data_IF_312894751711
#
_entry.id   IF_312894751711
#
_cell.length_a   1.000
_cell.length_b   1.000
_cell.length_c   1.000
_cell.angle_alpha   90.00
_cell.angle_beta   90.00
_cell.angle_gamma   90.00
#
_symmetry.space_group_name_H-M   'P 1'
#
loop_
_entity.id
_entity.type
_entity.pdbx_description
1 polymer ?
#
# COMPACT_ATOMS: atom_id res chain seq x y z
N UNK A 1 28.49 7.94 16.05
CA UNK A 1 28.51 6.12 15.29
C UNK A 1 27.57 5.64 15.12
N UNK A 2 26.19 5.81 14.64
CA UNK A 2 25.19 5.25 15.05
C UNK A 2 25.07 4.63 13.52
N UNK A 3 25.53 5.87 12.43
CA UNK A 3 25.03 5.24 10.77
C UNK A 3 25.98 4.28 10.42
N UNK A 4 26.90 3.26 10.86
CA UNK A 4 27.92 2.04 10.21
C UNK A 4 27.16 1.05 10.50
N UNK A 5 27.22 0.78 11.38
CA UNK A 5 26.02 -0.68 11.90
C UNK A 5 25.08 -1.18 10.81
N UNK A 6 24.26 -0.37 10.58
CA UNK A 6 23.09 -0.28 9.11
C UNK A 6 23.80 -0.58 8.16
N UNK A 7 25.12 0.20 7.13
CA UNK A 7 25.72 -0.15 6.71
C UNK A 7 26.57 -1.83 6.03
N UNK A 8 26.35 -2.45 7.12
CA UNK A 8 26.82 -3.55 7.08
C UNK A 8 25.71 -4.95 6.73
N UNK A 9 24.67 -4.54 6.54
CA UNK A 9 23.48 -5.61 6.46
C UNK A 9 23.70 -5.53 4.69
N UNK A 10 23.67 -4.68 3.81
CA UNK A 10 23.78 -4.46 2.63
C UNK A 10 24.83 -5.09 1.64
N UNK A 11 25.88 -5.36 2.11
CA UNK A 11 27.06 -5.81 1.33
C UNK A 11 26.83 -7.69 0.42
N UNK A 12 25.55 -8.62 1.19
CA UNK A 12 25.65 -9.52 0.85
C UNK A 12 24.94 -10.22 -0.91
N UNK A 13 24.23 -9.16 -0.93
CA UNK A 13 23.82 -9.26 -2.39
C UNK A 13 24.45 -9.23 -3.98
N UNK A 14 25.80 -9.62 -3.81
CA UNK A 14 26.53 -9.59 -5.08
C UNK A 14 27.26 -11.12 -5.25
N UNK A 15 26.72 -12.11 -6.18
CA UNK A 15 26.76 -13.17 -7.04
C UNK A 15 25.21 -14.02 -7.15
N UNK A 16 24.73 -13.65 -8.51
CA UNK A 16 24.03 -14.75 -8.97
C UNK A 16 24.15 -14.19 -10.50
N UNK A 17 24.55 -14.74 -11.56
CA UNK A 17 24.84 -14.63 -12.98
C UNK A 17 23.50 -13.98 -13.36
N UNK A 18 24.25 -13.86 -14.89
CA UNK A 18 23.24 -13.15 -15.81
C UNK A 18 23.13 -14.82 -16.90
N UNK A 19 21.74 -15.19 -16.97
CA UNK A 19 21.53 -15.11 -18.41
C UNK A 19 19.85 -15.27 -18.48
N UNK A 20 18.99 -14.18 -19.68
CA UNK A 20 18.08 -14.61 -19.97
C UNK A 20 18.33 -13.15 -21.50
N UNK A 21 18.27 -14.21 -22.57
CA UNK A 21 18.33 -13.69 -24.01
C UNK A 21 16.63 -12.88 -23.91
N UNK A 22 17.33 -11.57 -24.64
CA UNK A 22 15.93 -11.08 -24.90
C UNK A 22 15.92 -10.76 -26.41
N UNK A 23 14.88 -11.29 -26.92
CA UNK A 23 14.82 -11.49 -28.36
C UNK A 23 13.75 -10.17 -28.42
N UNK A 24 14.61 -9.37 -30.11
CA UNK A 24 13.58 -7.81 -29.95
C UNK A 24 12.65 -8.22 -30.66
N UNK A 25 11.26 -7.45 -30.93
CA UNK A 25 9.70 -7.94 -31.29
C UNK A 25 10.27 -8.39 -32.98
N UNK A 26 9.23 -9.66 -33.47
CA UNK A 26 9.61 -9.42 -34.84
C UNK A 26 8.62 -8.40 -35.29
N UNK A 27 8.97 -8.03 -36.74
CA UNK A 27 8.00 -6.80 -37.73
C UNK A 27 6.72 -7.42 -37.90
N UNK A 28 6.15 -8.41 -37.59
CA UNK A 28 4.53 -8.64 -37.45
C UNK A 28 4.27 -8.29 -36.01
N UNK A 29 4.69 -8.37 -34.86
CA UNK A 29 4.20 -7.88 -33.66
C UNK A 29 3.93 -6.58 -33.89
N UNK A 30 5.06 -5.49 -34.47
CA UNK A 30 4.86 -3.84 -34.22
C UNK A 30 3.72 -3.81 -34.97
N UNK A 31 3.24 -4.59 -36.08
CA UNK A 31 2.44 -4.36 -37.21
C UNK A 31 0.78 -4.17 -36.63
N UNK A 32 0.71 -5.72 -35.46
CA UNK A 32 -0.25 -5.78 -35.23
C UNK A 32 -0.82 -4.60 -33.68
N UNK A 33 0.08 -4.04 -33.54
CA UNK A 33 0.77 -2.91 -32.45
C UNK A 33 -0.21 -1.87 -33.06
N UNK A 34 0.11 -1.50 -34.00
CA UNK A 34 0.00 -0.07 -35.22
C UNK A 34 -1.53 -0.31 -35.59
N UNK A 35 -2.07 -1.47 -35.41
CA UNK A 35 -3.56 -1.89 -36.48
C UNK A 35 -4.62 -1.59 -35.30
N UNK A 36 -3.77 -2.02 -34.10
CA UNK A 36 -5.16 -1.90 -32.67
C UNK A 36 -5.43 -0.41 -32.47
N UNK A 37 -4.14 0.69 -32.60
CA UNK A 37 -4.28 2.04 -32.65
C UNK A 37 -5.07 2.78 -33.14
N UNK A 38 -5.43 2.44 -34.76
CA UNK A 38 -5.99 2.89 -35.47
C UNK A 38 -7.65 2.95 -35.82
N UNK A 39 -8.30 1.85 -34.29
CA UNK A 39 -9.55 1.51 -34.38
C UNK A 39 -10.31 1.89 -33.65
N UNK A 40 -9.53 2.77 -32.67
CA UNK A 40 -10.16 4.01 -31.49
C UNK A 40 -10.32 4.93 -31.86
N UNK A 41 -10.48 5.89 -33.34
CA UNK A 41 -10.01 7.08 -33.81
C UNK A 41 -12.05 7.53 -34.47
N UNK A 42 -12.97 6.23 -34.92
CA UNK A 42 -13.84 6.39 -35.72
C UNK A 42 -15.14 6.42 -34.82
N UNK A 43 -15.57 6.88 -33.93
CA UNK A 43 -16.98 6.35 -33.25
C UNK A 43 -17.24 7.77 -31.96
N UNK A 44 -17.14 9.13 -32.72
CA UNK A 44 -17.93 10.27 -32.17
C UNK A 44 -18.84 11.05 -32.97
N UNK A 45 -19.75 10.98 -33.56
CA UNK A 45 -20.52 11.85 -33.90
C UNK A 45 -21.62 11.66 -33.60
N UNK A 46 -22.24 13.23 -32.78
CA UNK A 46 -23.28 13.97 -33.11
C UNK A 46 -24.48 13.73 -32.44
N UNK A 47 -25.97 13.91 -30.96
CA UNK A 47 -26.89 14.30 -31.53
C UNK A 47 -27.20 15.82 -30.49
N UNK A 48 -27.58 16.58 -31.62
CA UNK A 48 -27.60 17.75 -30.58
C UNK A 48 -29.64 18.25 -30.21
N UNK A 49 -29.58 18.79 -29.01
CA UNK A 49 -31.19 19.54 -28.80
C UNK A 49 -32.25 19.08 -28.92
N UNK A 50 -33.19 19.92 -27.76
CA UNK A 50 -33.53 20.87 -27.87
C UNK A 50 -34.27 21.49 -26.07
N UNK A 51 -34.29 22.26 -25.74
CA UNK A 51 -35.38 23.31 -24.78
C UNK A 51 -36.58 22.13 -24.43
N UNK A 52 -37.06 23.01 -23.14
CA UNK A 52 -38.54 23.21 -22.07
C UNK A 52 -38.09 23.69 -20.62
N UNK A 53 -38.26 25.18 -20.79
CA UNK A 53 -38.60 25.95 -19.34
C UNK A 53 -39.60 25.46 -18.35
N UNK A 54 -39.08 25.89 -17.25
CA UNK A 54 -40.14 26.29 -16.36
C UNK A 54 -39.56 26.33 -15.00
N UNK A 55 -39.65 27.55 -14.04
CA UNK A 55 -38.93 27.59 -12.97
C UNK A 55 -39.58 27.05 -11.65
N UNK A 56 -39.27 26.82 -10.62
CA UNK A 56 -39.69 26.61 -9.07
C UNK A 56 -38.58 26.94 -8.10
N UNK A 57 -38.91 27.98 -7.23
CA UNK A 57 -38.15 28.68 -6.39
C UNK A 57 -37.51 27.93 -5.65
N UNK A 58 -36.19 27.71 -4.98
CA UNK A 58 -35.60 26.77 -4.28
C UNK A 58 -35.11 27.29 -2.93
N UNK A 59 -35.65 27.26 -1.77
CA UNK A 59 -35.25 27.22 -0.38
C UNK A 59 -33.83 26.72 -0.18
N UNK A 60 -32.57 27.76 0.08
CA UNK A 60 -31.30 27.36 0.86
C UNK A 60 -31.50 26.84 2.23
N UNK A 61 -31.17 25.28 2.11
CA UNK A 61 -30.84 24.57 3.41
C UNK A 61 -29.41 24.01 2.94
N UNK A 62 -28.54 24.37 4.07
CA UNK A 62 -27.22 24.11 4.19
C UNK A 62 -27.29 22.53 4.22
N UNK A 63 -26.90 22.06 3.21
CA UNK A 63 -26.47 20.18 3.37
C UNK A 63 -25.26 20.25 3.05
N UNK A 64 -24.46 19.58 3.75
CA UNK A 64 -23.01 19.28 3.34
C UNK A 64 -22.72 18.24 2.17
N UNK A 65 -21.70 18.64 1.39
CA UNK A 65 -21.40 18.19 0.20
C UNK A 65 -20.73 16.79 0.67
N UNK A 66 -21.83 16.26 -0.28
CA UNK A 66 -21.94 14.43 0.01
C UNK A 66 -21.61 14.00 -1.38
N UNK A 67 -20.43 13.33 -1.41
CA UNK A 67 -19.72 12.88 -2.73
C UNK A 67 -20.33 12.33 -3.54
N UNK A 68 -21.44 12.93 -4.53
CA UNK A 68 -22.36 12.62 -5.38
C UNK A 68 -21.83 11.27 -6.44
N UNK A 69 -22.37 9.78 -5.38
CA UNK A 69 -22.26 9.19 -6.86
C UNK A 69 -21.56 8.30 -6.84
N UNK A 70 -20.86 7.59 -5.57
CA UNK A 70 -20.24 6.43 -5.25
C UNK A 70 -21.26 5.56 -4.58
N UNK A 71 -21.18 3.84 -5.03
CA UNK A 71 -21.87 3.14 -4.19
C UNK A 71 -20.98 3.15 -2.40
N UNK A 72 -21.89 2.97 -1.59
CA UNK A 72 -21.75 2.32 -0.46
C UNK A 72 -19.98 1.75 -0.13
N UNK A 73 -19.37 1.37 0.69
CA UNK A 73 -18.81 0.29 0.84
C UNK A 73 -19.32 -0.71 1.71
N UNK A 74 -19.49 -1.96 1.03
CA UNK A 74 -20.04 -3.16 0.99
C UNK A 74 -18.76 -3.87 2.27
N UNK A 75 -19.51 -4.98 3.57
CA UNK A 75 -18.62 -5.67 4.45
C UNK A 75 -18.19 -6.96 2.75
N UNK A 76 -17.09 -7.31 3.34
CA UNK A 76 -17.34 -9.06 2.13
C UNK A 76 -17.53 -9.96 2.82
N UNK A 77 -18.10 -10.76 1.86
CA UNK A 77 -18.63 -11.67 1.88
C UNK A 77 -18.11 -12.89 2.89
N UNK A 78 -18.89 -13.76 3.38
CA UNK A 78 -18.05 -15.18 4.14
C UNK A 78 -17.05 -15.96 3.34
N UNK A 79 -16.84 -15.97 2.04
CA UNK A 79 -16.47 -16.60 0.45
C UNK A 79 -15.14 -15.69 0.76
N UNK A 80 -14.89 -14.05 1.18
CA UNK A 80 -13.98 -13.42 1.38
C UNK A 80 -13.33 -13.47 2.27
N UNK A 81 -14.10 -14.01 3.09
CA UNK A 81 -13.58 -14.21 4.62
C UNK A 81 -14.25 -13.41 5.63
N UNK A 82 -14.88 -12.62 5.13
CA UNK A 82 -15.62 -11.66 6.26
C UNK A 82 -14.89 -10.38 6.61
N UNK A 83 -15.24 -10.36 7.56
CA UNK A 83 -15.22 -9.12 8.83
C UNK A 83 -13.91 -10.10 9.90
N UNK A 84 -12.97 -9.85 9.23
CA UNK A 84 -11.90 -10.58 10.72
C UNK A 84 -12.02 -9.93 11.81
N UNK A 85 -11.49 -10.36 13.01
CA UNK A 85 -11.08 -9.99 14.09
C UNK A 85 -9.87 -10.48 14.23
N UNK A 86 -9.11 -10.28 15.25
CA UNK A 86 -7.86 -10.59 16.02
C UNK A 86 -8.10 -11.92 16.14
N UNK A 87 -7.08 -12.96 16.44
CA UNK A 87 -7.22 -14.66 16.90
C UNK A 87 -6.42 -14.25 18.27
N UNK A 88 -7.26 -15.32 19.28
CA UNK A 88 -7.02 -15.43 20.75
C UNK A 88 -5.17 -15.03 20.85
N UNK A 89 -4.42 -16.20 19.65
CA UNK A 89 -3.24 -16.24 19.73
C UNK A 89 -2.51 -14.95 19.52
N UNK A 90 -2.71 -14.29 18.53
CA UNK A 90 -2.03 -12.82 19.07
C UNK A 90 -2.20 -11.70 19.69
N UNK A 91 -3.75 -12.00 20.54
CA UNK A 91 -4.34 -11.24 21.32
C UNK A 91 -3.31 -11.38 22.25
N UNK A 92 -3.03 -12.54 23.08
CA UNK A 92 -2.01 -13.27 24.10
C UNK A 92 -0.76 -12.75 23.99
N UNK A 93 0.19 -12.75 22.68
CA UNK A 93 1.27 -12.34 22.27
C UNK A 93 1.73 -10.97 22.73
N UNK A 94 0.28 -10.10 22.23
CA UNK A 94 0.48 -8.81 21.88
C UNK A 94 0.13 -8.39 23.32
N UNK A 95 -0.28 -9.13 24.26
CA UNK A 95 -0.81 -8.51 26.12
C UNK A 95 0.75 -8.81 26.73
N UNK A 96 1.85 -8.74 25.96
CA UNK A 96 3.22 -9.38 26.75
C UNK A 96 3.41 -8.11 26.92
N UNK A 97 5.18 -7.58 27.94
CA UNK A 97 5.55 -6.60 27.73
C UNK A 97 6.40 -6.37 26.88
N UNK A 98 6.34 -5.27 26.40
CA UNK A 98 7.38 -4.47 25.98
C UNK A 98 8.92 -5.07 26.14
N UNK A 99 9.75 -5.40 25.40
CA UNK A 99 11.15 -5.43 25.85
C UNK A 99 11.88 -4.64 24.49
N UNK A 100 13.12 -4.48 24.96
CA UNK A 100 14.18 -3.89 23.99
C UNK A 100 15.28 -4.60 23.94
N UNK A 101 15.69 -4.85 22.18
CA UNK A 101 16.68 -5.39 22.14
C UNK A 101 18.07 -4.97 21.79
N UNK A 102 19.43 -5.13 22.40
CA UNK A 102 20.66 -4.32 22.15
C UNK A 102 20.88 -3.89 20.84
N UNK A 103 20.51 -4.74 19.95
CA UNK A 103 20.77 -4.97 18.41
C UNK A 103 19.67 -4.84 17.41
N UNK A 104 19.63 -4.10 16.42
CA UNK A 104 18.45 -3.91 15.73
C UNK A 104 18.28 -5.22 14.94
N UNK A 105 16.72 -5.31 14.83
CA UNK A 105 16.36 -6.15 14.07
C UNK A 105 16.12 -6.49 12.94
N UNK A 106 16.01 -7.40 11.84
CA UNK A 106 15.29 -6.89 10.67
C UNK A 106 13.63 -6.60 10.72
N UNK A 107 13.26 -6.18 9.78
CA UNK A 107 11.69 -5.61 9.96
C UNK A 107 11.03 -5.72 8.84
N UNK A 108 9.79 -5.97 8.46
CA UNK A 108 8.77 -6.13 7.48
C UNK A 108 8.36 -5.06 7.38
N UNK A 109 8.36 -4.09 6.31
CA UNK A 109 7.38 -2.55 6.48
C UNK A 109 6.39 -2.93 5.03
N UNK A 110 5.48 -3.01 6.02
CA UNK A 110 3.84 -3.01 4.61
C UNK A 110 3.34 -1.79 4.68
N UNK A 111 3.26 -1.27 3.41
CA UNK A 111 2.85 0.42 3.09
C UNK A 111 1.91 0.07 2.02
N UNK A 112 0.82 0.85 2.38
CA UNK A 112 -0.46 1.22 1.30
C UNK A 112 0.27 2.33 0.65
N UNK A 113 -0.30 2.78 -0.46
CA UNK A 113 -0.39 3.65 -1.56
C UNK A 113 -1.25 4.80 -0.95
N UNK A 114 -2.26 4.66 -1.61
CA UNK A 114 -3.42 5.90 -1.56
C UNK A 114 -3.92 6.16 -0.57
N UNK A 115 -4.26 7.07 -0.24
CA UNK A 115 -4.49 7.72 1.43
C UNK A 115 -3.27 8.01 2.07
N UNK A 116 -2.35 7.04 1.85
CA UNK A 116 -0.67 6.69 2.75
C UNK A 116 0.50 7.76 2.41
N UNK A 117 0.50 7.50 1.13
CA UNK A 117 1.86 8.09 0.44
C UNK A 117 1.46 8.99 -0.97
N UNK A 118 0.04 8.70 -1.20
CA UNK A 118 0.10 9.41 -2.35
C UNK A 118 -1.81 9.81 -2.45
N UNK A 119 -2.06 10.96 -2.65
CA UNK A 119 -3.76 10.97 -3.26
C UNK A 119 -4.31 10.80 -5.34
N UNK A 120 -4.73 10.13 -5.19
CA UNK A 120 -5.20 9.81 -6.62
C UNK A 120 -6.79 9.96 -6.86
N UNK A 121 -6.85 11.23 -7.58
CA UNK A 121 -8.32 12.03 -7.35
C UNK A 121 -9.08 11.00 -8.84
N UNK A 122 -8.04 10.32 -9.93
CA UNK A 122 -9.10 9.17 -10.60
C UNK A 122 -8.54 8.10 -10.66
N UNK A 123 -9.46 7.13 -10.17
CA UNK A 123 -9.34 5.71 -10.58
C UNK A 123 -9.43 5.05 -12.06
N UNK A 124 -8.95 5.97 -13.20
CA UNK A 124 -9.06 5.88 -14.43
C UNK A 124 -7.88 6.35 -14.61
N UNK A 125 -7.30 7.12 -14.02
CA UNK A 125 -5.94 7.47 -14.37
C UNK A 125 -4.81 7.17 -13.23
N UNK A 126 -4.00 5.92 -13.05
CA UNK A 126 -3.28 5.56 -12.33
C UNK A 126 -2.28 5.99 -11.77
N UNK A 127 -1.93 6.78 -12.85
CA UNK A 127 -0.21 7.25 -12.93
C UNK A 127 -0.80 8.88 -12.78
N UNK A 128 -1.66 9.32 -12.47
CA UNK A 128 -1.95 10.73 -12.13
C UNK A 128 -2.63 10.78 -10.66
N UNK A 129 -1.18 11.46 -10.01
CA UNK A 129 -1.47 11.27 -8.22
C UNK A 129 -0.87 12.38 -7.86
N UNK A 130 -1.36 13.07 -6.52
CA UNK A 130 -0.51 13.74 -5.78
C UNK A 130 0.45 13.34 -5.13
N UNK A 131 1.44 13.40 -4.71
CA UNK A 131 2.34 12.53 -3.89
C UNK A 131 2.50 13.28 -2.34
N UNK A 132 2.78 12.70 -1.30
CA UNK A 132 2.61 13.07 0.37
C UNK A 132 3.82 14.16 0.22
N UNK A 133 3.75 14.67 0.83
CA UNK A 133 4.90 15.37 1.27
C UNK A 133 6.04 14.81 1.94
N UNK A 134 7.32 14.22 1.43
CA UNK A 134 8.30 13.50 1.56
C UNK A 134 8.27 12.15 1.39
N UNK A 135 7.13 11.72 0.55
CA UNK A 135 6.52 10.37 0.02
C UNK A 135 7.86 9.53 -0.66
N UNK A 136 8.43 9.92 -1.33
CA UNK A 136 9.91 9.31 -2.15
C UNK A 136 11.32 9.21 -1.28
N UNK A 137 11.35 10.25 -0.33
CA UNK A 137 12.62 10.27 0.66
C UNK A 137 12.08 8.98 1.60
N UNK A 138 11.01 9.04 1.85
CA UNK A 138 10.35 8.37 2.74
C UNK A 138 10.27 6.73 2.46
N UNK A 139 9.90 6.40 1.15
CA UNK A 139 10.57 5.20 0.41
C UNK A 139 11.67 5.06 0.33
N UNK A 140 12.35 5.48 -0.46
CA UNK A 140 13.90 5.44 -0.49
C UNK A 140 14.45 4.95 1.05
N UNK A 141 14.42 5.51 1.98
CA UNK A 141 14.48 4.94 3.21
C UNK A 141 13.64 3.74 3.79
N UNK A 142 12.98 3.49 3.68
CA UNK A 142 12.50 2.51 3.80
C UNK A 142 12.89 1.32 3.04
N UNK A 143 13.17 1.33 1.84
CA UNK A 143 13.59 0.36 0.85
C UNK A 143 15.31 0.38 1.26
N UNK A 144 15.91 1.42 1.57
CA UNK A 144 17.46 1.13 1.88
C UNK A 144 17.56 0.36 3.22
N UNK A 145 16.43 0.37 4.21
CA UNK A 145 16.59 -0.21 5.58
C UNK A 145 16.22 -0.81 6.09
N UNK A 146 14.92 -1.30 5.42
CA UNK A 146 14.23 -2.60 5.89
C UNK A 146 13.47 -3.50 4.68
N UNK A 147 12.94 -4.81 4.82
CA UNK A 147 12.25 -5.16 4.41
C UNK A 147 10.77 -4.98 3.62
N UNK A 148 10.51 -4.38 2.79
CA UNK A 148 9.04 -3.62 2.28
C UNK A 148 8.69 -4.34 1.23
N UNK A 149 7.04 -4.41 2.00
CA UNK A 149 5.80 -4.68 0.77
C UNK A 149 5.19 -3.56 0.73
N UNK A 150 4.85 -3.53 -0.46
CA UNK A 150 3.71 -2.67 -0.80
C UNK A 150 2.43 -3.62 -1.26
N UNK A 151 1.39 -3.14 -0.35
CA UNK A 151 0.23 -3.72 -0.77
C UNK A 151 -0.92 -2.58 -0.80
N UNK A 152 -1.83 -2.64 -1.51
CA UNK A 152 -2.81 -1.36 -2.15
C UNK A 152 -4.03 -2.23 -2.69
N UNK A 153 -5.31 -1.63 -1.98
CA UNK A 153 -6.70 -1.85 -2.43
C UNK A 153 -6.92 -1.30 -3.77
N UNK A 154 -6.07 -1.09 -4.31
CA UNK A 154 -6.11 -0.66 -5.62
C UNK A 154 -5.88 -2.20 -6.60
N UNK A 155 -6.29 -2.09 -8.17
CA UNK A 155 -6.18 -3.31 -8.70
C UNK A 155 -5.04 -3.32 -9.23
N UNK A 156 -4.12 -4.60 -9.68
CA UNK A 156 -2.68 -4.51 -9.41
C UNK A 156 -2.29 -4.13 -11.14
N UNK A 157 -2.24 -3.59 -11.79
CA UNK A 157 -1.80 -2.78 -12.89
C UNK A 157 -1.87 -1.40 -12.36
N UNK A 158 -2.76 -0.80 -11.82
CA UNK A 158 -2.97 0.10 -11.49
C UNK A 158 -1.99 0.79 -10.14
N UNK A 159 -1.77 -0.27 -9.11
CA UNK A 159 -0.51 -0.74 -8.61
C UNK A 159 0.48 -0.42 -9.04
N UNK A 160 0.77 -1.05 -10.07
CA UNK A 160 2.39 -1.42 -10.45
C UNK A 160 2.54 -0.14 -11.40
N UNK A 161 1.68 0.56 -11.77
CA UNK A 161 1.40 2.03 -12.46
C UNK A 161 1.90 3.07 -11.55
N UNK A 162 1.30 3.10 -10.38
CA UNK A 162 1.70 3.94 -9.22
C UNK A 162 2.80 4.01 -8.41
N UNK A 163 3.66 2.72 -8.65
CA UNK A 163 4.90 2.23 -8.14
C UNK A 163 6.09 2.59 -9.24
N UNK A 164 5.93 2.50 -10.44
CA UNK A 164 6.65 2.87 -11.52
C UNK A 164 7.19 3.85 -11.56
N UNK A 165 5.92 4.81 -11.18
CA UNK A 165 5.92 6.42 -11.34
C UNK A 165 6.86 7.22 -10.18
N UNK A 166 6.38 6.29 -8.58
CA UNK A 166 6.71 7.04 -7.48
C UNK A 166 8.04 6.06 -7.30
N UNK A 167 8.32 5.08 -7.77
CA UNK A 167 9.94 4.82 -7.59
C UNK A 167 11.06 4.52 -8.52
N UNK A 168 11.90 4.55 -8.39
CA UNK A 168 12.77 4.04 -9.51
C UNK A 168 13.07 2.75 -9.59
N UNK A 169 13.59 2.10 -10.81
CA UNK A 169 13.57 1.15 -11.18
C UNK A 169 14.44 0.09 -10.71
N UNK A 170 15.69 0.67 -10.27
CA UNK A 170 16.86 0.02 -8.25
C UNK A 170 15.48 -0.01 -7.50
N UNK A 171 14.89 0.88 -6.99
CA UNK A 171 14.40 1.04 -5.64
C UNK A 171 13.07 -0.21 -5.87
N UNK A 172 12.35 -0.08 -7.02
CA UNK A 172 11.01 -1.34 -7.29
C UNK A 172 11.90 -2.95 -7.41
N UNK A 173 13.20 -3.06 -7.88
CA UNK A 173 13.56 -4.49 -7.79
C UNK A 173 14.07 -4.48 -6.42
N UNK A 174 14.04 -3.53 -5.44
CA UNK A 174 14.58 -4.37 -4.19
C UNK A 174 13.21 -3.81 -3.29
N UNK A 175 12.54 -3.93 -3.31
CA UNK A 175 11.08 -4.09 -3.03
C UNK A 175 10.52 -5.67 -2.90
N UNK A 176 10.56 -6.23 -2.32
CA UNK A 176 9.93 -7.81 -1.82
C UNK A 176 9.11 -8.11 -2.91
N UNK A 177 7.80 -7.66 -2.77
CA UNK A 177 6.78 -7.25 -3.57
C UNK A 177 5.61 -6.89 -3.44
N UNK A 178 5.12 -6.43 -4.39
CA UNK A 178 4.17 -5.03 -4.80
C UNK A 178 2.44 -5.99 -5.08
N UNK A 179 2.20 -5.76 -4.05
CA UNK A 179 0.28 -6.83 -4.04
C UNK A 179 -0.52 -5.65 -4.10
N UNK A 180 -1.31 -5.70 -4.92
CA UNK A 180 -2.76 -5.34 -5.19
C UNK A 180 -4.28 -5.89 -4.73
N UNK A 181 -5.20 -5.23 -5.16
CA UNK A 181 -6.39 -5.94 -4.65
C UNK A 181 -6.82 -7.71 -4.95
N UNK A 182 -6.06 -8.17 -6.01
CA UNK A 182 -6.11 -9.83 -6.16
C UNK A 182 -5.65 -10.61 -4.44
N UNK A 183 -5.03 -9.38 -4.01
CA UNK A 183 -4.04 -10.21 -2.99
C UNK A 183 -4.98 -10.72 -1.78
N UNK A 184 -6.09 -9.42 -1.67
CA UNK A 184 -6.99 -9.69 -0.64
C UNK A 184 -7.81 -10.89 -0.40
N UNK A 185 -7.42 -12.10 -1.19
CA UNK A 185 -8.46 -12.57 -1.03
C UNK A 185 -10.11 -12.57 -1.37
N UNK A 186 -10.48 -11.73 -1.73
CA UNK A 186 -11.69 -11.17 -2.33
C UNK A 186 -12.63 -12.76 -3.17
N UNK A 187 -13.55 -13.35 -3.11
CA UNK A 187 -14.28 -14.07 -4.20
C UNK A 187 -14.39 -12.65 -5.11
N UNK A 188 -14.72 -13.61 -6.87
CA UNK A 188 -15.34 -12.86 -8.13
C UNK A 188 -16.00 -11.33 -7.56
N UNK A 189 -16.98 -12.00 -6.99
CA UNK A 189 -18.00 -11.06 -6.43
C UNK A 189 -18.16 -9.72 -5.76
N UNK A 190 -16.96 -9.75 -4.74
CA UNK A 190 -16.49 -8.69 -4.25
C UNK A 190 -15.41 -7.76 -4.78
N UNK A 191 -14.57 -8.74 -5.66
CA UNK A 191 -13.27 -7.90 -6.39
C UNK A 191 -13.79 -6.87 -6.93
N UNK A 192 -15.11 -7.09 -7.76
CA UNK A 192 -15.76 -6.24 -8.93
C UNK A 192 -16.57 -4.90 -8.19
N UNK A 193 -16.51 -5.15 -7.02
CA UNK A 193 -17.53 -4.57 -6.30
C UNK A 193 -16.86 -3.50 -5.18
N UNK A 194 -17.49 -2.44 -4.49
CA UNK A 194 -16.63 -1.79 -3.58
C UNK A 194 -16.44 -2.40 -2.24
N UNK A 195 -15.88 -3.40 -2.20
CA UNK A 195 -16.09 -4.19 -0.86
C UNK A 195 -14.94 -3.89 -0.05
N UNK A 196 -15.06 -3.65 1.66
CA UNK A 196 -13.93 -3.65 2.67
C UNK A 196 -13.08 -4.38 2.10
N UNK A 197 -12.49 -4.05 1.93
CA UNK A 197 -10.29 -4.59 2.12
C UNK A 197 -9.95 -4.85 3.50
N UNK A 198 -9.04 -6.18 3.86
CA UNK A 198 -8.82 -6.08 5.10
C UNK A 198 -7.30 -6.69 4.59
N UNK A 199 -6.09 -6.60 5.38
CA UNK A 199 -4.93 -6.46 5.12
C UNK A 199 -4.39 -7.49 6.36
N UNK A 200 -4.78 -8.30 5.80
CA UNK A 200 -4.62 -9.92 6.98
C UNK A 200 -3.01 -10.08 6.85
N UNK A 201 -2.25 -9.87 7.77
CA UNK A 201 -0.64 -10.05 7.73
C UNK A 201 -0.29 -11.27 7.77
N UNK A 202 -1.16 -12.22 8.16
CA UNK A 202 -0.95 -13.55 8.23
C UNK A 202 -0.93 -14.27 7.03
N UNK A 203 -1.55 -13.65 6.09
CA UNK A 203 -2.03 -14.29 4.40
C UNK A 203 -0.26 -14.00 3.90
N UNK A 204 -0.02 -12.38 4.54
CA UNK A 204 1.60 -12.18 3.78
C UNK A 204 2.87 -12.68 4.38
N UNK A 205 2.70 -13.17 5.83
CA UNK A 205 3.77 -14.09 6.30
C UNK A 205 3.88 -15.49 5.73
N UNK A 206 2.82 -15.90 5.03
CA UNK A 206 2.61 -17.21 4.57
C UNK A 206 2.95 -17.16 3.25
N UNK A 207 3.27 -16.29 2.60
CA UNK A 207 3.20 -16.13 0.87
C UNK A 207 4.68 -16.35 0.84
N UNK A 208 5.12 -17.60 0.08
CA UNK A 208 6.58 -17.75 -0.38
C UNK A 208 7.71 -16.97 -0.71
N UNK A 209 7.47 -15.50 -1.35
CA UNK A 209 8.17 -15.42 -2.06
C UNK A 209 8.71 -13.73 -0.55
N UNK A 210 8.08 -13.47 0.35
CA UNK A 210 7.57 -12.82 1.26
C UNK A 210 8.94 -13.92 2.64
N UNK A 211 8.37 -14.80 2.56
CA UNK A 211 9.01 -16.13 3.74
C UNK A 211 10.63 -15.65 3.16
N UNK A 212 10.59 -16.27 2.05
CA UNK A 212 11.97 -16.03 1.17
C UNK A 212 12.80 -14.63 1.46
N UNK A 213 12.44 -13.75 1.77
CA UNK A 213 12.91 -12.34 1.45
C UNK A 213 13.70 -11.87 2.93
N UNK A 214 13.13 -13.06 4.13
CA UNK A 214 13.69 -12.78 5.62
C UNK A 214 15.61 -13.16 5.70
N UNK A 215 16.38 -11.81 6.18
CA UNK A 215 17.71 -12.16 5.67
C UNK A 215 18.62 -13.23 6.55
N UNK A 216 17.62 -13.73 7.83
CA UNK A 216 18.55 -14.51 8.55
C UNK A 216 17.70 -16.31 8.02
N UNK A 217 16.89 -16.18 6.92
CA UNK A 217 15.86 -17.42 6.81
C UNK A 217 14.80 -17.68 7.76
N UNK A 218 14.62 -16.65 9.19
CA UNK A 218 13.35 -16.94 9.84
C UNK A 218 12.10 -16.58 9.49
N UNK A 219 11.58 -16.17 10.05
CA UNK A 219 9.78 -16.15 9.90
C UNK A 219 9.52 -15.05 10.28
N UNK A 220 8.62 -13.96 8.90
CA UNK A 220 7.85 -12.51 9.67
C UNK A 220 6.68 -12.97 10.15
N UNK A 221 6.46 -12.55 11.32
CA UNK A 221 5.29 -12.86 12.15
C UNK A 221 4.90 -11.34 12.92
N UNK A 222 4.26 -11.13 13.61
CA UNK A 222 3.95 -9.84 14.74
C UNK A 222 4.80 -9.23 15.42
N UNK A 223 5.75 -10.14 15.74
CA UNK A 223 7.10 -9.37 16.46
C UNK A 223 7.56 -8.67 15.37
N UNK A 224 7.97 -8.61 14.02
CA UNK A 224 8.66 -8.30 13.37
C UNK A 224 8.25 -7.84 12.31
N UNK A 225 6.51 -7.10 12.54
CA UNK A 225 6.10 -7.02 10.72
C UNK A 225 5.20 -5.65 11.23
N UNK A 226 5.22 -4.13 10.64
CA UNK A 226 4.42 -3.38 10.97
C UNK A 226 3.61 -2.69 9.42
N UNK A 227 2.74 -2.41 9.37
CA UNK A 227 1.36 -1.96 8.40
C UNK A 227 1.58 -0.35 8.69
N UNK A 228 1.93 0.29 7.92
CA UNK A 228 1.33 2.15 7.21
C UNK A 228 0.36 1.91 6.70
N UNK A 229 -1.12 2.04 6.81
CA UNK A 229 -1.59 2.93 6.31
C UNK A 229 -2.56 3.81 6.35
N UNK A 230 -3.55 4.28 6.38
CA UNK A 230 -4.66 5.39 6.28
C UNK A 230 -5.72 5.20 7.01
N UNK A 231 -6.15 3.44 7.48
CA UNK A 231 -7.29 2.90 7.49
C UNK A 231 -6.81 2.35 8.38
N UNK A 232 -7.18 2.46 9.95
CA UNK A 232 -7.13 1.69 10.80
C UNK A 232 -8.46 0.15 10.35
N UNK A 233 -9.59 0.25 9.97
CA UNK A 233 -9.95 -0.86 10.32
C UNK A 233 -9.76 -1.71 8.54
N UNK A 234 -8.60 -1.26 7.92
CA UNK A 234 -8.08 -2.29 7.19
C UNK A 234 -7.04 -3.24 7.83
N UNK A 235 -6.73 -3.02 8.71
CA UNK A 235 -5.52 -3.72 9.58
C UNK A 235 -6.26 -4.44 10.86
N UNK A 236 -8.01 -4.37 11.08
CA UNK A 236 -8.41 -5.16 11.91
C UNK A 236 -7.77 -6.72 12.27
N UNK A 237 -7.64 -7.71 11.56
CA UNK A 237 -6.74 -8.46 11.88
C UNK A 237 -5.64 -8.69 12.89
N UNK A 238 -4.56 -7.34 12.71
CA UNK A 238 -3.54 -7.61 13.16
C UNK A 238 -3.33 -5.73 13.77
N UNK A 239 -4.21 -5.40 14.92
CA UNK A 239 -4.56 -4.06 14.99
C UNK A 239 -3.03 -3.33 15.47
N UNK A 240 -2.39 -3.90 16.59
CA UNK A 240 -1.11 -4.05 17.21
C UNK A 240 -0.15 -3.82 16.16
N UNK A 241 0.04 -4.28 14.92
CA UNK A 241 1.02 -3.96 13.97
C UNK A 241 0.90 -3.36 12.64
N UNK A 242 -0.46 -2.07 13.40
CA UNK A 242 -0.48 -0.99 12.57
C UNK A 242 -0.05 0.47 13.12
N UNK A 243 0.67 1.57 11.84
CA UNK A 243 0.93 2.26 11.93
C UNK A 243 -0.64 3.51 11.11
N UNK A 244 -1.45 3.96 12.06
CA UNK A 244 -2.53 4.49 11.28
C UNK A 244 -1.95 5.64 10.92
N UNK A 245 -1.81 6.34 10.08
CA UNK A 245 -1.83 7.83 9.36
C UNK A 245 -2.90 8.52 9.31
N UNK A 246 -3.01 9.99 9.14
CA UNK A 246 -4.17 10.92 8.91
C UNK A 246 -4.25 10.63 7.55
N UNK A 247 -5.55 10.41 6.73
CA UNK A 247 -5.54 10.56 5.11
C UNK A 247 -4.96 11.55 4.63
N UNK A 248 -4.24 11.15 3.46
CA UNK A 248 -4.10 11.70 2.35
C UNK A 248 -4.64 12.10 1.57
N UNK A 249 -5.36 13.14 2.03
CA UNK A 249 -6.71 13.77 0.91
C UNK A 249 -5.74 14.53 -0.64
N UNK A 250 -4.31 14.74 -0.08
CA UNK A 250 -3.81 15.81 -1.90
C UNK A 250 -3.73 16.98 -2.19
N UNK A 251 -3.57 17.65 -0.26
CA UNK A 251 -3.46 18.33 -0.05
C UNK A 251 -1.27 18.61 0.27
N UNK A 252 -0.94 19.19 -1.19
CA UNK A 252 0.14 19.79 -0.56
C UNK A 252 1.26 20.36 0.20
N UNK A 253 0.48 21.25 1.22
CA UNK A 253 0.38 21.76 1.92
C UNK A 253 0.41 21.64 3.44
N UNK A 254 0.10 19.91 3.40
CA UNK A 254 0.02 19.28 4.62
C UNK A 254 1.17 19.15 5.52
N UNK A 255 0.90 19.78 6.52
CA UNK A 255 2.07 19.86 7.46
C UNK A 255 3.19 18.43 7.43
N UNK A 256 4.73 19.18 6.71
CA UNK A 256 5.33 17.65 6.44
C UNK A 256 6.37 16.89 6.86
N UNK A 257 5.41 17.26 8.59
CA UNK A 257 6.19 16.10 9.54
C UNK A 257 5.58 14.57 9.87
N UNK A 258 4.49 14.05 8.71
CA UNK A 258 3.53 13.00 9.31
C UNK A 258 4.81 11.75 9.02
N UNK A 259 5.47 11.50 7.74
CA UNK A 259 6.38 10.76 7.11
C UNK A 259 7.74 11.04 8.01
N UNK A 260 8.36 12.08 8.29
CA UNK A 260 9.18 11.99 8.86
C UNK A 260 9.24 11.27 10.74
N UNK A 261 7.67 11.76 11.29
CA UNK A 261 7.62 10.88 12.43
C UNK A 261 7.54 9.80 12.20
N UNK A 262 6.93 8.86 11.23
CA UNK A 262 7.01 7.70 10.59
C UNK A 262 8.18 6.87 10.81
N UNK A 263 9.26 7.47 10.22
CA UNK A 263 10.62 7.70 10.10
C UNK A 263 11.13 7.18 11.67
N UNK A 264 11.09 8.22 12.70
CA UNK A 264 11.32 8.16 14.03
C UNK A 264 10.85 6.80 14.62
N UNK A 265 9.74 7.04 14.26
CA UNK A 265 8.97 6.22 15.10
C UNK A 265 9.69 4.31 14.34
N UNK A 266 9.72 4.01 13.51
CA UNK A 266 10.54 3.14 12.57
C UNK A 266 11.75 2.49 13.16
N UNK A 267 12.33 3.81 13.12
CA UNK A 267 13.65 3.39 14.10
C UNK A 267 13.63 2.88 15.80
N UNK A 268 12.38 3.17 15.86
CA UNK A 268 12.73 3.00 17.46
C UNK A 268 11.83 1.36 17.84
N UNK A 269 11.14 0.92 16.32
CA UNK A 269 10.34 -0.69 16.39
C UNK A 269 11.51 -1.58 15.97
N UNK A 270 12.52 -0.93 15.44
CA UNK A 270 13.31 -2.11 14.93
C UNK A 270 14.16 -2.43 16.42
N UNK A 271 14.49 -1.64 17.48
CA UNK A 271 14.86 -2.33 18.70
C UNK A 271 14.07 -2.87 20.27
N UNK A 272 12.73 -3.34 19.33
CA UNK A 272 11.85 -4.06 19.84
C UNK A 272 11.73 -5.60 19.65
N UNK A 273 11.50 -6.04 21.05
CA UNK A 273 11.69 -7.73 20.70
C UNK A 273 10.59 -8.31 20.06
N UNK A 274 9.43 -7.32 20.23
CA UNK A 274 7.88 -7.40 19.79
C UNK A 274 7.64 -6.62 19.15
N UNK A 275 7.41 -6.45 17.90
CA UNK A 275 6.39 -5.33 17.56
C UNK A 275 5.08 -4.69 18.24
N UNK A 276 4.26 -6.08 17.66
CA UNK A 276 3.00 -6.04 18.75
C UNK A 276 3.02 -5.61 19.89
N UNK A 277 3.43 -6.00 20.64
CA UNK A 277 3.31 -5.60 22.77
C UNK A 277 3.68 -4.03 22.50
N UNK A 278 4.95 -3.73 21.65
CA UNK A 278 5.49 -1.90 21.99
C UNK A 278 4.11 -1.39 21.21
N UNK A 279 3.78 -1.10 20.03
CA UNK A 279 2.68 -0.71 19.56
C UNK A 279 1.08 -0.58 20.21
N UNK A 280 0.88 -1.94 20.86
CA UNK A 280 -0.11 -1.80 22.07
C UNK A 280 0.19 -0.80 22.83
N UNK A 281 1.10 -1.10 23.47
CA UNK A 281 1.17 0.10 24.56
C UNK A 281 1.84 1.41 24.59
N UNK A 282 2.28 1.69 23.37
CA UNK A 282 2.92 2.84 22.73
C UNK A 282 2.84 3.28 21.65
N UNK A 283 1.38 3.37 21.01
CA UNK A 283 1.27 3.58 19.88
C UNK A 283 1.41 4.77 18.84
N UNK A 284 1.83 4.47 17.47
CA UNK A 284 1.91 5.74 16.89
C UNK A 284 1.20 7.29 17.33
N UNK A 285 1.64 8.31 16.51
CA UNK A 285 0.86 9.73 17.48
C UNK A 285 1.50 10.18 15.85
N UNK A 286 0.33 10.64 15.20
CA UNK A 286 1.00 12.09 14.26
C UNK A 286 0.80 13.16 14.97
N UNK A 287 0.78 13.95 16.09
CA UNK A 287 0.83 14.70 16.84
C UNK A 287 2.13 15.02 17.55
#
# INVERSE_FOLDING_TARGET
MHCQAIRRLTRRHKLIGNNANVTEPTKAEVKRAKAAAQNEKKGRKKKDCLTGKAGKVITVGKKGVNAAGRDPISAPSARSGGIPNPTEEYLSQASGLPASTPTPQPILVVIDLNGTLLYRPSKKQPTDFVERPHARKFMEYCINTFHVVVWSSARPGNVRNMCARLLTADELGRVVTVWGRDKFGLSAKDYDKRTQCYKRLTKLWEDPVVKAAHPDGESWDQGNTVLIDDSEEKARSEPYNAITLPEFAGDVNEEPRVLPLVHDYLNTLVYQADISTYIRTTPFKAN
#
